data_IF_510735843324
#
_entry.id   IF_510735843324
#
_cell.length_a   1.000
_cell.length_b   1.000
_cell.length_c   1.000
_cell.angle_alpha   90.00
_cell.angle_beta   90.00
_cell.angle_gamma   90.00
#
_symmetry.space_group_name_H-M   'P 1'
#
loop_
_entity.id
_entity.type
_entity.pdbx_description
1 polymer ?
#
# COMPACT_ATOMS: atom_id res chain seq x y z
N UNK A 1 12.33 4.12 -43.24
CA UNK A 1 12.10 5.75 -42.82
C UNK A 1 11.21 5.14 -41.05
N UNK A 2 12.69 5.00 -39.89
CA UNK A 2 11.65 4.40 -39.10
C UNK A 2 11.21 5.85 -38.27
N UNK A 3 9.85 6.01 -37.20
CA UNK A 3 9.45 7.09 -37.04
C UNK A 3 9.79 7.12 -36.00
N UNK A 4 11.08 7.88 -35.47
CA UNK A 4 11.75 8.38 -34.54
C UNK A 4 10.42 9.57 -33.71
N UNK A 5 9.84 8.62 -32.83
CA UNK A 5 8.99 9.48 -32.39
C UNK A 5 9.39 10.61 -31.41
N UNK A 6 9.49 11.69 -31.30
CA UNK A 6 10.44 12.98 -30.71
C UNK A 6 9.48 12.60 -29.15
N UNK A 7 10.43 12.29 -28.66
CA UNK A 7 10.32 11.78 -26.99
C UNK A 7 10.72 13.24 -26.14
N UNK A 8 9.54 13.91 -25.75
CA UNK A 8 9.21 15.75 -25.16
C UNK A 8 9.41 15.14 -23.89
N UNK A 9 9.87 15.73 -23.07
CA UNK A 9 10.08 16.00 -21.48
C UNK A 9 11.44 14.97 -21.24
N UNK A 10 12.69 14.97 -21.19
CA UNK A 10 13.44 14.54 -20.16
C UNK A 10 13.00 15.28 -19.02
N UNK A 11 11.93 14.75 -18.00
CA UNK A 11 11.72 15.68 -17.10
C UNK A 11 12.93 16.06 -15.87
N UNK A 12 12.96 16.70 -14.92
CA UNK A 12 13.83 16.71 -14.08
C UNK A 12 14.28 15.65 -13.31
N UNK A 13 16.13 15.70 -13.50
CA UNK A 13 16.52 14.67 -12.82
C UNK A 13 16.42 13.34 -13.32
N UNK A 14 16.06 13.46 -14.90
CA UNK A 14 15.47 12.00 -15.45
C UNK A 14 14.69 10.89 -14.76
N UNK A 15 13.50 11.49 -14.34
CA UNK A 15 12.18 11.24 -13.92
C UNK A 15 11.43 11.45 -15.27
N UNK A 16 10.56 10.06 -15.46
CA UNK A 16 9.13 10.22 -16.41
C UNK A 16 8.55 10.62 -15.76
N UNK A 17 7.89 12.07 -15.31
CA UNK A 17 6.60 12.20 -14.87
C UNK A 17 5.37 11.65 -14.82
N UNK A 18 5.33 11.77 -16.56
CA UNK A 18 3.97 11.03 -16.89
C UNK A 18 3.52 9.88 -17.15
N UNK A 19 4.92 8.77 -17.09
CA UNK A 19 4.96 7.48 -16.07
C UNK A 19 4.79 7.17 -15.07
N UNK A 20 5.43 8.07 -13.78
CA UNK A 20 5.19 8.07 -12.33
C UNK A 20 3.56 8.34 -11.66
N UNK A 21 2.95 9.62 -12.81
CA UNK A 21 1.40 9.82 -12.77
C UNK A 21 0.79 8.65 -13.52
N UNK A 22 1.21 7.89 -14.74
CA UNK A 22 -0.07 7.09 -15.00
C UNK A 22 0.14 6.14 -14.11
N UNK A 23 0.94 5.78 -13.85
CA UNK A 23 0.81 4.49 -12.30
C UNK A 23 -0.08 4.57 -11.08
N UNK A 24 0.84 6.27 -10.74
CA UNK A 24 -0.46 6.64 -9.79
C UNK A 24 -1.86 7.08 -9.70
N UNK A 25 -2.25 7.43 -11.03
CA UNK A 25 -3.52 7.60 -11.47
C UNK A 25 -4.03 6.08 -11.86
N UNK A 26 -3.79 5.00 -11.60
CA UNK A 26 -4.34 4.19 -11.95
C UNK A 26 -5.01 3.50 -10.86
N UNK A 27 -3.36 3.53 -9.70
CA UNK A 27 -4.28 3.23 -8.24
C UNK A 27 -5.46 4.16 -7.76
N UNK A 28 -5.12 5.10 -7.57
CA UNK A 28 -5.99 6.11 -7.37
C UNK A 28 -7.24 5.53 -7.98
N UNK A 29 -7.40 5.51 -9.19
CA UNK A 29 -8.70 5.34 -9.79
C UNK A 29 -9.75 3.95 -9.33
N UNK A 30 -8.50 2.94 -9.47
CA UNK A 30 -9.15 1.74 -9.01
C UNK A 30 -9.40 1.84 -7.42
N UNK A 31 -8.57 2.47 -6.66
CA UNK A 31 -9.38 2.92 -5.66
C UNK A 31 -10.93 3.12 -5.33
N UNK A 32 -11.09 4.75 -5.86
CA UNK A 32 -12.48 5.14 -6.27
C UNK A 32 -13.62 4.50 -7.06
N UNK A 33 -13.31 3.77 -7.35
CA UNK A 33 -13.63 2.28 -8.02
C UNK A 33 -14.23 1.29 -7.11
N UNK A 34 -13.42 1.42 -5.56
CA UNK A 34 -13.67 -0.22 -5.32
C UNK A 34 -14.02 0.58 -3.71
N UNK A 35 -15.60 0.88 -4.25
CA UNK A 35 -15.97 1.56 -2.60
C UNK A 35 -15.76 0.97 -1.63
N UNK A 36 -16.36 -0.60 -1.85
CA UNK A 36 -15.92 -1.23 -0.68
C UNK A 36 -14.46 -1.51 0.00
N UNK A 37 -13.64 -1.48 -1.11
CA UNK A 37 -12.14 -0.72 -0.41
C UNK A 37 -12.23 0.08 0.66
N UNK A 38 -12.89 1.07 -0.20
CA UNK A 38 -12.39 2.36 1.09
C UNK A 38 -13.42 2.07 2.17
N UNK A 39 -14.36 1.93 2.19
CA UNK A 39 -15.43 1.47 3.76
C UNK A 39 -14.93 0.42 4.38
N UNK A 40 -14.27 -0.35 4.28
CA UNK A 40 -13.62 -1.74 4.61
C UNK A 40 -11.78 -1.05 5.47
N UNK A 41 -11.25 -0.47 4.37
CA UNK A 41 -10.61 -0.03 5.05
C UNK A 41 -10.29 1.17 6.70
N UNK A 42 -11.77 1.91 6.34
CA UNK A 42 -11.32 3.20 7.33
C UNK A 42 -12.40 2.71 7.97
N UNK A 43 -13.50 1.52 8.33
CA UNK A 43 -14.34 0.79 9.45
C UNK A 43 -13.26 0.62 10.30
N UNK A 44 -11.73 -0.07 10.56
CA UNK A 44 -11.27 -0.49 10.91
C UNK A 44 -10.86 0.25 11.99
N UNK A 45 -10.10 0.97 11.59
CA UNK A 45 -9.86 2.12 12.58
C UNK A 45 -10.86 3.14 13.43
N UNK A 46 -11.75 3.37 12.70
CA UNK A 46 -13.19 4.09 13.23
C UNK A 46 -13.69 3.15 14.22
N UNK A 47 -13.60 1.71 14.08
CA UNK A 47 -14.20 1.23 15.73
C UNK A 47 -12.89 0.76 16.44
N UNK A 48 -11.86 1.15 15.95
CA UNK A 48 -11.15 1.12 17.12
C UNK A 48 -10.92 2.48 18.02
N UNK A 49 -11.47 3.46 17.50
CA UNK A 49 -11.69 4.83 17.42
C UNK A 49 -13.01 4.85 18.46
N UNK A 50 -14.10 4.71 18.56
CA UNK A 50 -15.12 4.28 18.79
C UNK A 50 -14.95 3.24 19.92
N UNK A 51 -14.53 2.18 20.04
CA UNK A 51 -14.85 1.07 21.16
C UNK A 51 -13.42 1.03 22.25
N UNK A 52 -12.25 2.02 21.92
CA UNK A 52 -11.21 2.20 22.64
C UNK A 52 -10.99 2.90 23.81
N UNK A 53 -11.89 3.82 23.31
CA UNK A 53 -11.75 5.40 24.09
C UNK A 53 -12.11 5.09 25.78
N UNK A 54 -13.38 4.26 25.92
CA UNK A 54 -14.15 3.91 27.12
C UNK A 54 -13.07 3.16 28.14
N UNK A 55 -12.35 2.22 27.52
CA UNK A 55 -11.33 1.55 27.60
C UNK A 55 -10.16 1.93 27.98
N UNK A 56 -9.58 3.18 27.54
CA UNK A 56 -8.29 3.34 27.66
C UNK A 56 -8.73 4.70 28.74
N UNK A 57 -9.82 5.58 28.60
CA UNK A 57 -9.99 6.47 29.45
C UNK A 57 -10.38 5.92 31.46
N UNK A 58 -10.95 4.65 31.73
CA UNK A 58 -10.71 4.01 32.44
C UNK A 58 -9.16 3.65 32.76
N UNK A 59 -8.11 3.07 32.35
CA UNK A 59 -6.93 2.69 32.16
C UNK A 59 -5.83 4.08 32.68
N UNK A 60 -6.32 5.48 31.93
CA UNK A 60 -5.36 6.69 32.63
C UNK A 60 -6.18 7.57 33.10
N UNK A 61 -7.03 7.20 33.53
CA UNK A 61 -8.26 7.75 34.67
C UNK A 61 -8.79 9.22 34.39
N UNK A 62 -8.37 9.71 33.12
CA UNK A 62 -8.78 11.01 32.27
C UNK A 62 -9.80 10.84 31.06
N UNK A 63 -10.72 10.80 30.68
CA UNK A 63 -11.72 10.61 29.42
C UNK A 63 -10.97 11.76 28.58
N UNK A 64 -10.88 12.97 28.61
CA UNK A 64 -10.96 13.81 27.80
C UNK A 64 -8.96 13.30 27.26
N UNK A 65 -8.39 13.41 28.34
CA UNK A 65 -6.86 12.69 27.54
C UNK A 65 -6.89 12.08 26.75
N UNK A 66 -7.53 10.91 27.34
CA UNK A 66 -7.97 9.18 26.39
C UNK A 66 -8.27 10.07 25.26
N UNK A 67 -8.77 10.53 24.95
CA UNK A 67 -9.94 11.08 23.70
C UNK A 67 -8.66 11.98 22.66
N UNK A 68 -8.19 12.91 22.90
CA UNK A 68 -7.23 13.51 22.49
C UNK A 68 -5.82 12.78 22.30
N UNK A 69 -5.01 11.93 23.06
CA UNK A 69 -3.90 11.19 22.73
C UNK A 69 -4.66 9.95 21.84
N UNK A 70 -5.48 9.49 21.98
CA UNK A 70 -5.59 8.03 21.05
C UNK A 70 -6.50 8.99 19.27
N UNK A 71 -7.34 9.65 19.24
CA UNK A 71 -7.11 10.40 18.23
C UNK A 71 -6.23 10.21 17.34
N UNK A 72 -4.95 10.98 18.15
CA UNK A 72 -3.84 11.37 17.14
C UNK A 72 -3.28 9.80 16.67
N UNK A 73 -3.18 9.02 17.75
CA UNK A 73 -2.81 7.60 17.42
C UNK A 73 -3.87 6.54 16.42
N UNK A 74 -4.57 7.02 16.17
CA UNK A 74 -5.53 6.45 15.69
C UNK A 74 -5.41 6.78 14.05
N UNK A 75 -5.03 8.03 13.99
CA UNK A 75 -4.95 8.23 12.56
C UNK A 75 -3.26 8.04 12.29
N UNK A 76 -1.99 7.89 13.07
CA UNK A 76 -1.17 7.13 12.90
C UNK A 76 -0.92 5.41 12.68
N UNK A 77 -2.25 5.04 13.84
CA UNK A 77 -2.25 4.05 13.22
C UNK A 77 -2.61 3.32 12.02
N UNK A 78 -3.17 4.60 11.09
CA UNK A 78 -3.73 4.32 10.00
C UNK A 78 -2.76 4.72 8.78
N UNK A 79 -1.84 5.57 8.92
CA UNK A 79 -0.62 5.67 8.75
C UNK A 79 0.12 4.41 8.03
N UNK A 80 0.19 4.11 9.55
CA UNK A 80 1.74 2.98 9.48
C UNK A 80 0.66 1.87 8.70
N UNK A 81 -0.48 1.35 8.97
CA UNK A 81 -0.49 0.18 8.59
C UNK A 81 -1.52 0.00 7.15
N UNK A 82 -2.01 1.44 6.84
CA UNK A 82 -2.66 1.58 5.18
C UNK A 82 -1.58 1.71 4.34
N UNK A 83 -0.58 2.35 5.69
CA UNK A 83 0.92 3.23 4.89
C UNK A 83 1.70 1.72 3.96
N UNK A 84 1.40 0.50 4.27
CA UNK A 84 2.28 -0.76 3.72
C UNK A 84 1.45 -1.52 2.98
N UNK A 85 0.66 -1.35 3.73
CA UNK A 85 -0.63 -2.67 2.69
C UNK A 85 -1.21 -1.85 1.96
N UNK A 86 -1.43 -0.19 1.06
CA UNK A 86 -2.09 -0.21 0.30
C UNK A 86 -0.62 0.24 -1.32
N UNK A 87 0.64 0.38 -0.92
CA UNK A 87 1.28 0.59 -1.57
C UNK A 87 1.67 -0.94 -2.33
N UNK A 88 1.62 -1.72 -1.27
CA UNK A 88 2.59 -3.13 -1.26
C UNK A 88 1.39 -4.32 -2.14
N UNK A 89 -0.07 -4.01 -1.56
CA UNK A 89 -1.08 -5.26 -2.01
C UNK A 89 -1.20 -4.99 -3.71
N UNK A 90 -1.10 -3.51 -4.45
CA UNK A 90 -1.37 -3.62 -6.05
C UNK A 90 -0.40 -4.34 -6.58
N UNK A 91 1.12 -4.29 -6.17
CA UNK A 91 2.82 -4.84 -6.89
C UNK A 91 2.11 -6.12 -6.45
N UNK A 92 1.51 -6.73 -5.77
CA UNK A 92 1.50 -8.18 -5.46
C UNK A 92 0.56 -8.74 -6.59
N UNK A 93 -0.54 -8.21 -6.34
CA UNK A 93 -1.67 -8.38 -7.61
C UNK A 93 -1.43 -8.25 -8.90
N UNK A 94 -0.38 -7.32 -9.07
CA UNK A 94 0.45 -7.24 -10.60
C UNK A 94 1.33 -8.15 -10.85
N UNK A 95 1.82 -8.64 -10.02
CA UNK A 95 2.81 -9.87 -9.83
C UNK A 95 1.76 -11.23 -10.17
N UNK A 96 0.80 -11.08 -9.72
CA UNK A 96 -0.38 -12.51 -9.90
C UNK A 96 -0.60 -13.09 -11.12
N UNK A 97 -1.34 -11.78 -12.30
CA UNK A 97 -1.67 -11.27 -13.47
C UNK A 97 -1.14 -11.14 -14.33
N UNK A 98 0.22 -10.96 -13.88
CA UNK A 98 1.57 -11.28 -14.89
C UNK A 98 2.33 -9.55 -15.58
N UNK A 99 1.71 -8.86 -15.00
CA UNK A 99 1.59 -7.10 -15.29
C UNK A 99 3.16 -6.91 -14.88
N UNK A 100 4.04 -7.74 -14.23
CA UNK A 100 5.45 -7.60 -14.01
C UNK A 100 6.30 -7.64 -15.34
N UNK A 101 6.15 -8.80 -15.85
CA UNK A 101 6.48 -8.40 -17.86
C UNK A 101 6.73 -7.96 -18.30
N UNK A 102 5.22 -6.93 -18.24
CA UNK A 102 4.84 -5.36 -18.95
C UNK A 102 6.08 -4.69 -18.61
N UNK A 103 6.04 -4.53 -16.97
CA UNK A 103 7.27 -3.73 -16.59
C UNK A 103 8.21 -3.62 -16.94
N UNK A 104 8.74 -5.01 -17.39
CA UNK A 104 10.17 -5.54 -17.63
C UNK A 104 10.34 -5.10 -18.76
N UNK A 105 9.01 -4.92 -19.86
CA UNK A 105 9.75 -4.54 -21.29
C UNK A 105 9.14 -2.94 -21.45
N UNK A 106 8.62 -2.72 -20.61
CA UNK A 106 7.80 -1.20 -20.81
C UNK A 106 9.73 -0.36 -20.99
N UNK A 107 9.30 0.87 -21.77
CA UNK A 107 10.81 1.84 -21.66
C UNK A 107 10.85 2.65 -21.12
N UNK A 108 10.40 2.44 -19.05
CA UNK A 108 10.45 3.34 -18.09
C UNK A 108 11.51 2.80 -17.27
N UNK A 109 11.87 4.06 -16.67
CA UNK A 109 13.02 3.53 -15.52
C UNK A 109 11.88 2.75 -14.46
N UNK A 110 13.03 2.01 -13.47
CA UNK A 110 12.51 1.16 -12.71
C UNK A 110 11.72 2.03 -11.96
N UNK A 111 12.92 2.99 -11.42
CA UNK A 111 12.42 3.84 -10.28
C UNK A 111 11.36 4.95 -10.41
N UNK A 112 10.88 4.80 -11.93
CA UNK A 112 9.78 5.61 -11.72
C UNK A 112 8.07 4.92 -11.78
N UNK A 113 8.42 3.56 -11.99
CA UNK A 113 7.25 2.72 -11.62
C UNK A 113 7.41 3.03 -9.92
N UNK A 114 8.70 2.55 -9.12
CA UNK A 114 8.35 2.77 -7.59
C UNK A 114 7.55 3.74 -7.40
N UNK A 115 7.90 4.65 -7.75
CA UNK A 115 7.47 6.14 -7.24
C UNK A 115 6.26 6.37 -7.52
N UNK A 116 5.79 5.87 -8.78
CA UNK A 116 3.98 5.54 -8.98
C UNK A 116 3.29 5.54 -8.05
N UNK A 117 3.93 4.08 -7.58
CA UNK A 117 3.02 2.89 -6.59
C UNK A 117 3.64 4.02 -5.24
N UNK A 118 4.56 3.91 -4.86
CA UNK A 118 5.07 5.52 -3.71
C UNK A 118 3.80 6.42 -3.23
N UNK A 119 3.65 7.01 -4.60
CA UNK A 119 2.41 8.42 -4.82
C UNK A 119 1.28 7.77 -4.64
N UNK A 120 1.02 6.74 -5.40
CA UNK A 120 -0.65 6.08 -5.48
C UNK A 120 -0.80 5.90 -4.16
N UNK A 121 0.04 5.07 -3.13
CA UNK A 121 -0.22 4.47 -1.56
C UNK A 121 0.03 5.68 -0.66
N UNK A 122 0.36 6.77 -1.00
CA UNK A 122 0.63 7.81 0.26
C UNK A 122 -0.85 8.48 -0.24
N UNK A 123 -1.38 8.93 -1.50
CA UNK A 123 -2.31 9.44 -1.82
C UNK A 123 -3.75 8.53 -1.16
N UNK A 124 -3.77 7.30 -0.86
CA UNK A 124 -4.87 6.43 -0.85
C UNK A 124 -4.54 6.22 0.53
N UNK A 125 -3.53 6.43 1.35
CA UNK A 125 -3.67 6.73 3.04
C UNK A 125 -4.00 7.87 3.55
N UNK A 126 -3.69 8.99 2.93
CA UNK A 126 -3.78 10.35 2.91
C UNK A 126 -5.36 10.25 3.22
N UNK A 127 -6.14 9.93 1.94
CA UNK A 127 -7.60 10.06 2.09
C UNK A 127 -8.35 9.16 3.07
N UNK A 128 -7.32 8.45 3.30
CA UNK A 128 -8.32 7.57 4.40
C UNK A 128 -7.86 8.14 6.16
N UNK A 129 -7.15 8.83 5.91
CA UNK A 129 -6.96 9.40 7.12
C UNK A 129 -7.84 10.88 7.23
N UNK A 130 -8.01 11.51 6.16
CA UNK A 130 -8.97 12.63 6.01
C UNK A 130 -10.35 12.28 6.34
N UNK A 131 -10.49 10.69 5.99
CA UNK A 131 -12.02 9.99 6.56
C UNK A 131 -12.41 10.00 7.72
N UNK A 132 -11.24 9.43 8.47
CA UNK A 132 -11.04 8.59 10.22
C UNK A 132 -11.13 10.20 11.05
N UNK A 133 -10.07 11.07 10.19
CA UNK A 133 -10.28 12.40 10.68
C UNK A 133 -11.44 13.46 10.95
N UNK A 134 -12.17 13.19 9.64
CA UNK A 134 -13.88 13.80 9.88
C UNK A 134 -14.52 13.18 10.79
N UNK A 135 -14.71 11.61 10.82
CA UNK A 135 -15.17 11.19 11.39
C UNK A 135 -14.68 11.23 13.15
N UNK A 136 -13.21 11.66 13.37
CA UNK A 136 -13.06 11.52 14.66
C UNK A 136 -13.56 13.22 15.07
N UNK A 137 -13.81 14.35 14.45
CA UNK A 137 -14.30 15.34 14.74
C UNK A 137 -15.95 15.39 15.20
N UNK A 138 -16.77 14.27 13.91
CA UNK A 138 -17.92 13.97 14.15
C UNK A 138 -18.31 13.61 15.38
N UNK A 139 -17.52 12.81 15.91
CA UNK A 139 -17.70 11.79 16.98
C UNK A 139 -17.03 12.80 18.36
N UNK A 140 -16.52 13.72 18.16
CA UNK A 140 -15.98 13.86 19.54
C UNK A 140 -14.81 13.27 19.80
N UNK A 141 -14.20 13.01 19.20
CA UNK A 141 -12.78 12.10 19.77
C UNK A 141 -11.37 12.88 19.56
N UNK A 142 -11.43 13.73 18.15
CA UNK A 142 -10.87 15.03 18.08
C UNK A 142 -11.36 16.02 18.21
N UNK A 143 -10.75 17.01 19.11
CA UNK A 143 -11.49 18.70 19.95
C UNK A 143 -11.02 19.25 18.76
N UNK A 144 -11.89 20.31 18.46
CA UNK A 144 -11.61 21.32 17.22
C UNK A 144 -10.28 22.58 18.50
N UNK A 145 -9.62 21.95 19.27
CA UNK A 145 -8.35 21.92 20.21
C UNK A 145 -7.09 21.81 18.66
N UNK A 146 -7.07 22.26 17.76
CA UNK A 146 -6.35 21.44 16.23
C UNK A 146 -5.65 23.02 16.18
N UNK A 147 -4.42 22.80 17.35
CA UNK A 147 -3.51 23.74 16.63
C UNK A 147 -2.52 23.69 17.54
N UNK A 148 -1.31 24.19 16.87
CA UNK A 148 0.03 24.37 17.68
C UNK A 148 -0.11 25.92 18.02
N UNK A 149 -1.03 26.37 19.12
CA UNK A 149 -1.43 26.74 19.28
C UNK A 149 -0.33 28.17 18.79
N UNK A 150 -0.39 29.84 19.00
CA UNK A 150 1.03 30.57 19.01
C UNK A 150 1.51 31.18 20.60
N UNK A 151 0.21 30.89 21.31
CA UNK A 151 0.05 31.18 22.71
C UNK A 151 0.99 30.19 23.58
N UNK A 152 1.25 28.71 23.15
CA UNK A 152 2.25 28.08 23.50
C UNK A 152 3.99 28.67 23.61
N UNK A 153 3.82 29.22 22.18
CA UNK A 153 5.27 29.69 22.07
C UNK A 153 5.68 31.06 22.31
N UNK A 154 4.86 31.51 23.20
CA UNK A 154 5.40 32.73 24.01
C UNK A 154 5.55 34.05 22.85
N UNK A 155 5.71 33.66 21.60
CA UNK A 155 6.40 35.01 20.91
C UNK A 155 5.48 35.35 20.54
N UNK A 156 4.30 35.04 20.29
CA UNK A 156 2.91 35.76 19.33
C UNK A 156 1.33 35.84 19.96
N UNK A 157 1.80 36.08 20.98
CA UNK A 157 0.08 35.86 22.11
C UNK A 157 -0.51 37.19 21.99
N UNK A 158 -0.67 37.84 20.86
CA UNK A 158 -0.69 39.26 20.04
C UNK A 158 -2.18 39.69 19.67
N UNK A 159 -2.52 38.72 18.95
CA UNK A 159 -3.68 38.72 17.66
C UNK A 159 -4.51 37.51 17.51
N UNK A 160 -5.65 37.57 17.64
CA UNK A 160 -6.61 36.39 16.98
C UNK A 160 -6.68 36.25 15.80
N UNK A 161 -6.28 36.86 14.80
CA UNK A 161 -6.46 36.48 12.95
C UNK A 161 -5.17 35.64 13.31
N UNK A 162 -4.12 36.05 14.20
CA UNK A 162 -2.94 34.86 13.89
C UNK A 162 -3.27 33.50 14.51
N UNK A 163 -4.06 33.44 15.45
CA UNK A 163 -4.75 31.84 15.76
C UNK A 163 -5.45 31.44 14.18
N UNK A 164 -6.12 31.79 13.77
CA UNK A 164 -6.94 31.05 12.47
C UNK A 164 -5.58 30.70 11.19
N UNK A 165 -5.12 31.60 11.07
CA UNK A 165 -3.66 31.10 10.23
C UNK A 165 -2.85 30.61 10.94
N UNK A 166 -2.51 29.91 11.88
CA UNK A 166 -1.96 29.10 12.89
C UNK A 166 -2.50 27.31 12.61
N UNK A 167 -4.29 27.45 12.77
CA UNK A 167 -5.12 26.72 12.39
C UNK A 167 -4.60 25.95 11.49
N UNK A 168 -4.45 26.66 10.32
CA UNK A 168 -4.11 26.04 8.67
C UNK A 168 -2.97 25.90 8.41
N UNK A 169 -2.00 26.47 9.58
CA UNK A 169 -0.48 26.23 8.43
C UNK A 169 -0.69 25.22 9.42
N UNK A 170 -1.50 24.60 10.94
CA UNK A 170 -0.92 22.93 11.84
C UNK A 170 -1.95 22.16 10.67
N UNK A 171 -2.46 22.25 10.19
CA UNK A 171 -3.63 20.92 9.44
C UNK A 171 -2.66 21.14 8.03
N UNK A 172 -2.05 21.97 7.46
CA UNK A 172 -1.43 21.65 6.51
C UNK A 172 -0.07 21.16 6.65
N UNK A 173 0.54 21.36 7.46
CA UNK A 173 2.26 20.56 8.42
C UNK A 173 1.75 19.19 9.01
N UNK A 174 0.18 18.67 9.17
CA UNK A 174 -0.22 17.61 9.59
C UNK A 174 -0.61 16.62 8.33
N UNK A 175 -0.69 17.16 7.11
CA UNK A 175 -1.27 16.32 5.83
C UNK A 175 0.28 16.44 5.22
N UNK A 176 1.24 17.45 4.99
CA UNK A 176 2.38 16.91 4.62
C UNK A 176 2.87 16.06 5.46
N UNK A 177 2.95 15.90 6.80
CA UNK A 177 3.54 15.01 7.88
C UNK A 177 3.25 13.44 7.61
N UNK A 178 1.60 13.43 7.28
CA UNK A 178 0.92 11.97 6.78
C UNK A 178 1.04 11.77 5.48
N UNK A 179 1.54 12.49 4.57
CA UNK A 179 1.88 12.16 3.06
C UNK A 179 3.03 11.68 3.26
N UNK A 180 3.86 12.41 3.60
CA UNK A 180 5.74 11.99 3.65
C UNK A 180 6.00 10.76 4.73
N UNK A 181 4.96 10.47 5.82
CA UNK A 181 5.04 9.46 6.20
C UNK A 181 4.39 8.33 5.40
N UNK A 182 3.36 7.80 5.04
CA UNK A 182 3.12 7.39 4.11
C UNK A 182 3.53 6.82 2.96
N UNK A 183 4.03 7.86 2.24
CA UNK A 183 5.44 7.05 1.08
C UNK A 183 6.37 6.61 1.75
N UNK A 184 7.45 6.78 2.77
CA UNK A 184 7.95 6.04 3.51
C UNK A 184 7.14 4.61 4.49
N UNK A 185 6.42 4.50 4.84
CA UNK A 185 5.94 3.33 4.75
C UNK A 185 5.28 2.43 3.37
N UNK A 186 5.12 3.58 2.71
CA UNK A 186 5.02 2.25 1.48
C UNK A 186 6.12 1.81 0.91
N UNK A 187 7.52 2.23 1.10
CA UNK A 187 8.55 1.70 0.79
C UNK A 187 8.41 0.67 1.26
N UNK A 188 8.38 0.02 2.69
CA UNK A 188 8.15 -1.03 3.23
C UNK A 188 6.97 -2.02 2.71
N UNK A 189 5.94 -1.38 2.27
CA UNK A 189 5.55 -2.41 1.58
C UNK A 189 5.79 -2.74 0.51
N UNK A 190 6.48 -1.94 -0.24
CA UNK A 190 6.75 -2.28 -1.68
C UNK A 190 7.77 -3.38 -1.32
N UNK A 191 8.75 -2.75 -0.49
CA UNK A 191 9.94 -3.76 -0.42
C UNK A 191 10.08 -5.49 -0.09
N UNK A 192 8.76 -5.59 0.79
CA UNK A 192 8.45 -6.82 1.23
C UNK A 192 7.39 -7.47 0.04
N UNK A 193 6.85 -6.67 -1.00
CA UNK A 193 6.15 -7.53 -1.76
C UNK A 193 6.61 -7.58 -3.01
N UNK A 194 7.55 -7.10 -3.24
CA UNK A 194 8.63 -7.23 -4.32
C UNK A 194 9.50 -8.81 -4.32
N UNK A 195 9.45 -9.00 -2.63
CA UNK A 195 10.06 -10.34 -2.65
C UNK A 195 9.06 -11.85 -2.13
N UNK A 196 8.25 -11.25 -1.97
CA UNK A 196 7.46 -12.55 -1.40
C UNK A 196 5.74 -12.45 -1.57
N UNK A 197 5.32 -13.80 -1.98
CA UNK A 197 4.44 -14.03 -2.72
C UNK A 197 2.90 -13.70 -1.70
N UNK A 198 1.76 -13.58 -1.92
CA UNK A 198 0.73 -12.68 -1.56
C UNK A 198 0.46 -13.21 -0.11
N UNK A 199 0.82 -15.14 0.23
CA UNK A 199 0.47 -15.35 1.67
C UNK A 199 1.42 -14.70 2.45
N UNK A 200 2.81 -14.52 2.17
CA UNK A 200 3.70 -14.36 2.71
C UNK A 200 3.89 -12.82 3.11
N UNK A 201 3.66 -12.08 2.08
CA UNK A 201 3.42 -10.65 2.12
C UNK A 201 2.42 -10.24 3.39
N UNK A 202 1.52 -10.67 3.06
CA UNK A 202 -0.01 -10.36 4.67
C UNK A 202 0.81 -11.32 5.55
N UNK A 203 1.29 -12.01 5.80
CA UNK A 203 1.75 -12.02 7.06
C UNK A 203 3.35 -11.59 7.06
N UNK A 204 4.05 -10.92 6.36
CA UNK A 204 4.59 -9.78 6.98
C UNK A 204 4.79 -8.66 7.20
N UNK A 205 3.80 -8.04 6.45
CA UNK A 205 2.58 -6.86 6.74
C UNK A 205 2.35 -6.88 8.27
N UNK A 206 1.54 -7.65 8.51
CA UNK A 206 1.16 -8.14 10.22
C UNK A 206 1.89 -8.60 10.86
N UNK A 207 3.36 -8.92 10.77
CA UNK A 207 3.99 -8.74 11.66
C UNK A 207 5.03 -7.57 11.86
N UNK A 208 5.27 -6.81 10.89
CA UNK A 208 5.90 -5.94 10.81
C UNK A 208 4.97 -4.53 11.72
N UNK A 209 3.73 -4.62 11.22
CA UNK A 209 2.52 -3.75 11.62
C UNK A 209 2.42 -3.38 13.23
N UNK A 210 2.28 -4.45 13.66
CA UNK A 210 1.69 -4.51 15.36
C UNK A 210 2.96 -4.21 16.30
N UNK A 211 4.30 -4.99 15.76
CA UNK A 211 5.16 -4.13 17.40
C UNK A 211 5.21 -2.58 16.70
N UNK A 212 5.27 -2.32 15.40
CA UNK A 212 5.86 -0.77 14.99
C UNK A 212 4.52 0.18 15.68
N UNK A 213 3.21 -0.76 15.87
CA UNK A 213 2.33 0.51 16.07
C UNK A 213 2.27 0.48 17.93
N UNK A 214 2.57 -0.72 18.27
CA UNK A 214 2.38 -0.55 19.97
C UNK A 214 3.76 -0.24 20.63
N UNK A 215 4.53 -0.13 20.07
CA UNK A 215 6.31 0.28 20.32
C UNK A 215 5.93 1.78 20.16
N UNK A 216 5.36 2.59 19.24
CA UNK A 216 6.04 4.08 18.65
C UNK A 216 4.75 4.94 19.51
N UNK A 217 4.24 4.30 20.74
CA UNK A 217 3.20 5.11 21.25
C UNK A 217 2.34 5.47 20.48
N UNK A 218 1.50 5.17 19.57
CA UNK A 218 0.74 5.48 18.94
C UNK A 218 -0.41 5.25 20.02
N UNK A 219 -0.71 4.04 20.47
CA UNK A 219 -1.61 3.57 21.32
C UNK A 219 -1.56 4.26 22.93
N UNK A 220 -0.22 3.80 23.53
CA UNK A 220 -0.13 3.63 24.42
C UNK A 220 1.00 5.06 24.70
N UNK A 221 0.91 5.94 25.54
CA UNK A 221 1.65 6.63 26.31
C UNK A 221 3.26 6.39 26.15
N UNK A 222 4.06 7.06 25.71
CA UNK A 222 5.94 6.35 25.79
C UNK A 222 6.55 6.88 26.97
N UNK A 223 5.61 7.58 27.77
CA UNK A 223 6.34 7.87 29.28
C UNK A 223 6.34 6.34 30.34
N UNK A 224 4.44 6.01 30.15
CA UNK A 224 4.13 4.88 30.61
C UNK A 224 5.22 3.45 30.07
N UNK A 225 5.81 3.74 29.11
CA UNK A 225 5.99 2.10 29.18
C UNK A 225 7.23 2.07 29.73
N UNK A 226 8.23 2.93 30.40
CA UNK A 226 9.00 2.60 31.16
C UNK A 226 10.43 2.17 30.83
N UNK A 227 10.48 1.96 29.42
CA UNK A 227 11.27 1.12 28.73
C UNK A 227 12.03 2.47 27.72
N UNK A 228 13.43 1.95 27.20
CA UNK A 228 14.03 3.19 26.14
C UNK A 228 13.60 2.69 24.67
N UNK A 229 13.14 1.55 24.27
CA UNK A 229 12.72 0.88 23.55
C UNK A 229 11.93 1.58 22.36
N UNK A 230 11.10 2.68 22.41
CA UNK A 230 10.35 3.57 21.61
C UNK A 230 11.85 4.59 20.64
N UNK A 231 12.32 5.01 21.77
CA UNK A 231 13.52 5.95 21.41
C UNK A 231 14.00 4.76 20.07
N UNK A 232 14.13 3.36 19.94
CA UNK A 232 14.82 2.81 18.59
C UNK A 232 13.81 2.85 17.79
N UNK A 233 12.68 3.05 17.87
CA UNK A 233 11.70 2.66 16.98
C UNK A 233 11.11 4.28 16.29
N UNK A 234 11.47 4.15 14.76
CA UNK A 234 11.12 5.57 13.59
C UNK A 234 10.09 5.95 13.46
N UNK A 235 9.15 4.76 14.03
CA UNK A 235 8.07 5.11 14.04
C UNK A 235 6.89 6.14 15.50
N UNK A 236 7.98 6.16 16.66
CA UNK A 236 7.66 7.26 17.73
C UNK A 236 8.06 8.67 16.80
N UNK A 237 8.53 9.07 16.19
CA UNK A 237 8.81 9.44 16.02
C UNK A 237 7.90 10.57 14.86
N UNK A 238 7.45 9.56 14.10
CA UNK A 238 6.02 10.16 13.23
C UNK A 238 5.17 10.02 14.33
N UNK A 239 5.06 9.28 15.23
CA UNK A 239 4.08 9.67 16.30
C UNK A 239 3.56 11.18 16.92
N UNK A 240 5.11 11.38 17.22
CA UNK A 240 5.08 12.81 18.28
C UNK A 240 4.78 13.60 17.11
N UNK A 241 5.47 13.50 15.90
CA UNK A 241 5.43 14.60 15.24
C UNK A 241 3.86 15.08 14.62
N UNK A 242 3.24 14.36 13.99
CA UNK A 242 1.68 14.09 14.07
C UNK A 242 1.20 14.68 15.07
N UNK A 243 1.23 14.01 16.24
CA UNK A 243 0.34 14.24 17.61
C UNK A 243 0.38 16.24 17.49
N UNK A 244 2.46 16.64 17.69
CA UNK A 244 1.88 18.18 18.22
C UNK A 244 1.09 18.78 17.39
N UNK A 245 0.53 18.09 16.19
CA UNK A 245 -0.51 19.11 15.17
C UNK A 245 -1.58 19.32 15.20
N UNK A 246 -1.96 17.45 15.83
CA UNK A 246 -3.27 17.45 16.18
C UNK A 246 -3.99 17.63 17.08
N UNK A 247 -3.24 17.52 18.67
CA UNK A 247 -3.76 17.86 19.41
C UNK A 247 -3.13 19.07 20.46
N UNK A 248 -2.63 19.85 19.67
CA UNK A 248 -2.09 21.34 20.32
C UNK A 248 -1.03 21.22 21.57
N UNK A 249 -0.76 21.67 22.25
CA UNK A 249 0.38 21.74 23.10
C UNK A 249 0.07 20.67 24.47
N UNK A 250 -0.07 19.34 24.30
CA UNK A 250 0.13 18.22 25.31
C UNK A 250 1.16 18.07 25.97
N UNK A 251 1.97 19.24 26.63
CA UNK A 251 3.03 19.45 27.13
C UNK A 251 3.19 17.83 27.42
N UNK A 252 2.10 17.32 27.95
CA UNK A 252 2.51 16.15 29.29
C UNK A 252 2.90 15.00 28.46
N UNK A 253 2.95 14.79 27.10
CA UNK A 253 3.91 13.36 26.57
C UNK A 253 4.04 13.56 25.17
N UNK A 254 5.95 13.16 24.95
CA UNK A 254 6.30 13.13 23.50
C UNK A 254 7.79 13.18 23.45
N UNK A 255 8.29 12.55 22.26
CA UNK A 255 9.63 12.55 22.60
C UNK A 255 10.64 13.60 22.71
N UNK A 256 10.27 15.12 22.83
CA UNK A 256 11.26 16.23 23.82
C UNK A 256 11.35 16.02 25.11
N UNK A 257 9.95 15.38 25.68
CA UNK A 257 9.68 14.92 26.87
C UNK A 257 11.02 13.74 27.77
N UNK A 258 11.13 13.03 26.82
CA UNK A 258 11.53 12.15 27.04
C UNK A 258 13.32 11.64 26.92
N UNK A 259 13.35 12.82 25.96
CA UNK A 259 15.01 12.75 25.60
C UNK A 259 15.41 14.14 26.99
N UNK A 260 14.84 15.21 27.04
CA UNK A 260 14.95 15.84 28.26
C UNK A 260 15.08 15.25 29.85
N UNK A 261 14.77 14.16 29.69
CA UNK A 261 14.69 13.10 30.85
C UNK A 261 15.55 12.10 30.80
N UNK A 262 15.70 11.20 29.55
CA UNK A 262 17.17 10.67 29.45
C UNK A 262 18.51 11.47 29.73
N UNK A 263 19.00 12.14 28.69
CA UNK A 263 19.66 13.10 29.02
C UNK A 263 20.14 13.81 30.07
N UNK A 264 18.84 14.22 30.71
CA UNK A 264 19.24 15.07 32.29
C UNK A 264 19.89 16.63 31.59
N UNK A 265 18.60 17.26 30.73
CA UNK A 265 18.84 18.89 30.39
C UNK A 265 18.09 19.46 30.85
N UNK A 266 18.79 21.00 31.20
CA UNK A 266 17.93 21.76 31.48
C UNK A 266 17.02 22.49 31.08
N UNK A 267 15.53 21.81 30.87
CA UNK A 267 14.52 22.48 30.09
C UNK A 267 13.74 22.03 30.47
N UNK A 268 12.75 22.69 31.20
CA UNK A 268 11.39 21.87 32.02
C UNK A 268 10.84 21.51 31.35
N UNK A 269 10.30 19.96 31.76
CA UNK A 269 9.39 19.14 30.91
C UNK A 269 8.28 19.70 30.51
N UNK A 270 7.55 19.36 29.91
CA UNK A 270 6.11 19.81 29.32
C UNK A 270 6.27 21.19 28.90
N UNK A 271 7.33 21.65 28.42
CA UNK A 271 7.64 23.35 28.24
C UNK A 271 7.81 23.21 26.51
N UNK A 272 7.44 24.21 25.87
CA UNK A 272 7.59 24.49 24.59
C UNK A 272 8.88 24.32 23.81
N UNK A 273 9.99 24.59 24.82
CA UNK A 273 11.73 24.19 24.24
C UNK A 273 11.59 22.64 24.18
N UNK A 274 10.85 22.07 25.60
CA UNK A 274 11.28 20.42 25.01
C UNK A 274 10.61 19.78 23.88
N UNK A 275 9.12 20.20 23.36
CA UNK A 275 8.31 20.00 22.04
C UNK A 275 9.02 20.24 20.88
N UNK A 276 9.77 21.55 20.77
CA UNK A 276 10.52 22.31 19.91
C UNK A 276 11.83 21.42 19.36
N UNK A 277 12.78 20.74 20.45
CA UNK A 277 13.25 20.08 20.89
C UNK A 277 13.33 18.90 19.79
N UNK A 278 12.26 17.76 20.36
CA UNK A 278 11.15 16.74 20.04
C UNK A 278 11.59 16.72 18.57
N UNK A 279 10.06 18.08 18.18
CA UNK A 279 9.66 18.39 16.84
C UNK A 279 10.90 18.28 15.91
N UNK A 280 12.22 19.08 16.57
CA UNK A 280 13.55 18.66 15.40
C UNK A 280 14.05 17.44 15.11
N UNK A 281 13.78 16.86 16.30
CA UNK A 281 14.57 15.36 16.01
C UNK A 281 13.57 14.64 15.68
N UNK A 282 12.45 14.85 15.77
CA UNK A 282 11.23 14.09 15.08
C UNK A 282 11.82 14.02 13.63
N UNK A 283 11.73 15.15 13.34
CA UNK A 283 11.70 15.50 11.66
C UNK A 283 13.11 15.03 11.01
N UNK A 284 14.56 14.92 11.65
CA UNK A 284 15.71 14.63 11.40
C UNK A 284 15.32 12.91 11.06
N UNK A 285 14.87 12.42 12.37
CA UNK A 285 14.67 10.57 12.35
C UNK A 285 13.77 10.41 10.84
N UNK A 286 12.59 11.55 11.00
CA UNK A 286 11.88 10.80 9.67
C UNK A 286 13.04 11.22 8.39
N UNK A 287 13.15 12.15 8.37
CA UNK A 287 14.06 12.27 7.00
C UNK A 287 15.36 11.02 6.72
N UNK A 288 15.95 10.73 8.02
CA UNK A 288 16.92 9.61 7.68
C UNK A 288 16.82 8.24 7.70
N UNK A 289 15.82 7.97 8.35
CA UNK A 289 14.64 6.65 8.04
C UNK A 289 13.81 6.52 6.69
N UNK A 290 13.30 8.07 6.99
CA UNK A 290 13.04 7.68 4.82
C UNK A 290 14.10 7.75 4.13
N UNK A 291 14.95 8.32 4.18
CA UNK A 291 15.88 8.66 2.82
C UNK A 291 16.65 6.79 2.92
N UNK A 292 16.71 6.01 3.90
CA UNK A 292 17.01 4.97 4.07
C UNK A 292 16.15 4.21 3.13
N UNK A 293 14.72 4.26 3.89
CA UNK A 293 13.75 3.20 2.85
C UNK A 293 13.18 3.68 1.49
N UNK A 294 13.64 4.44 1.26
CA UNK A 294 13.50 4.80 -0.47
C UNK A 294 14.87 4.37 -1.11
N UNK A 295 15.61 4.53 -0.26
CA UNK A 295 16.99 3.61 -0.90
C UNK A 295 17.13 2.52 -0.93
N UNK A 296 16.35 1.57 0.04
CA UNK A 296 16.06 0.21 -0.29
C UNK A 296 14.98 -0.69 -0.82
N UNK A 297 13.89 0.64 -0.86
CA UNK A 297 12.80 0.26 -2.04
C UNK A 297 13.17 -0.17 -3.44
N UNK A 298 14.08 1.36 -3.93
CA UNK A 298 14.78 1.01 -5.22
C UNK A 298 15.89 0.16 -5.28
N UNK A 299 16.58 -0.43 -4.18
CA UNK A 299 17.54 -1.23 -4.59
C UNK A 299 16.67 -2.81 -4.56
N UNK A 300 15.56 -2.75 -3.85
CA UNK A 300 14.89 -4.20 -3.63
C UNK A 300 14.21 -4.18 -4.98
N UNK A 301 13.21 -3.49 -5.43
CA UNK A 301 12.66 -3.69 -6.81
C UNK A 301 13.35 -3.45 -7.94
N UNK A 302 15.06 -2.82 -7.94
CA UNK A 302 15.20 -2.88 -9.15
C UNK A 302 15.95 -4.51 -8.86
N UNK A 303 15.91 -5.35 -8.48
CA UNK A 303 16.48 -7.14 -8.40
C UNK A 303 15.33 -7.59 -8.83
N UNK A 304 14.18 -7.31 -8.37
CA UNK A 304 13.23 -8.31 -8.03
C UNK A 304 12.77 -8.66 -9.73
N UNK A 305 12.95 -7.48 -10.76
CA UNK A 305 12.51 -7.41 -11.85
C UNK A 305 13.73 -7.97 -13.19
N UNK A 306 14.86 -8.93 -12.55
CA UNK A 306 15.84 -9.22 -13.49
C UNK A 306 15.33 -10.65 -12.87
N UNK A 307 14.81 -11.10 -11.53
CA UNK A 307 14.64 -12.64 -11.17
C UNK A 307 13.23 -13.14 -11.34
N UNK A 308 11.72 -11.93 -11.68
CA UNK A 308 11.15 -12.75 -12.63
C UNK A 308 11.19 -12.39 -14.32
N UNK A 309 11.85 -12.30 -14.60
CA UNK A 309 12.22 -12.41 -16.28
C UNK A 309 12.19 -13.58 -16.15
N UNK A 310 12.34 -15.13 -15.54
CA UNK A 310 12.70 -16.09 -15.43
C UNK A 310 11.82 -17.25 -14.40
N UNK A 311 10.52 -16.33 -14.02
CA UNK A 311 9.58 -17.38 -13.15
C UNK A 311 9.21 -18.13 -13.28
N UNK A 312 8.41 -19.27 -12.59
CA UNK A 312 8.20 -20.34 -12.62
C UNK A 312 6.36 -19.96 -13.33
N UNK A 313 5.63 -18.94 -13.54
CA UNK A 313 4.96 -18.12 -13.86
C UNK A 313 5.16 -18.22 -15.71
N UNK A 314 5.63 -17.70 -15.98
CA UNK A 314 6.22 -17.70 -17.80
C UNK A 314 7.07 -18.87 -17.59
N UNK A 315 7.29 -19.48 -17.08
CA UNK A 315 7.95 -21.22 -17.49
C UNK A 315 6.88 -22.02 -17.48
N UNK A 316 6.00 -21.78 -16.98
CA UNK A 316 4.72 -22.61 -17.12
C UNK A 316 3.78 -22.69 -17.99
N UNK A 317 3.28 -21.27 -18.59
CA UNK A 317 2.35 -20.94 -19.61
C UNK A 317 3.51 -21.27 -20.59
N UNK A 318 4.82 -21.20 -20.88
CA UNK A 318 5.84 -21.86 -22.23
C UNK A 318 6.24 -23.07 -21.97
N UNK A 319 6.15 -24.09 -20.86
CA UNK A 319 6.31 -25.45 -20.94
C UNK A 319 4.96 -26.01 -21.28
N UNK A 320 3.64 -25.23 -20.71
CA UNK A 320 2.20 -25.72 -21.18
C UNK A 320 1.89 -25.43 -22.42
N UNK A 321 2.51 -24.40 -23.30
CA UNK A 321 2.14 -24.26 -24.40
C UNK A 321 3.42 -25.06 -25.30
N UNK A 322 4.52 -25.11 -24.95
CA UNK A 322 5.37 -26.32 -25.66
C UNK A 322 4.93 -27.07 -25.98
N UNK A 323 4.09 -28.06 -24.49
CA UNK A 323 3.91 -29.19 -24.63
C UNK A 323 2.52 -29.52 -25.20
N UNK A 324 1.64 -28.48 -25.04
CA UNK A 324 0.80 -28.35 -26.16
C UNK A 324 0.85 -28.47 -27.92
N UNK A 325 2.09 -27.79 -27.94
CA UNK A 325 2.76 -27.74 -29.09
C UNK A 325 3.22 -29.05 -29.53
N UNK A 326 3.77 -30.40 -29.62
CA UNK A 326 4.56 -30.81 -28.95
C UNK A 326 3.18 -32.00 -29.28
N UNK A 327 2.70 -32.23 -28.61
CA UNK A 327 1.36 -32.74 -28.52
C UNK A 327 0.44 -32.77 -29.89
N UNK A 328 0.24 -31.43 -30.36
CA UNK A 328 -0.64 -31.00 -31.73
C UNK A 328 0.64 -32.02 -33.26
N UNK A 329 1.88 -31.78 -32.28
CA UNK A 329 2.73 -32.38 -33.62
C UNK A 329 2.71 -34.18 -33.53
N UNK A 330 2.74 -34.31 -32.67
CA UNK A 330 2.57 -35.63 -33.03
C UNK A 330 0.88 -36.24 -32.97
N UNK A 331 0.17 -35.56 -33.37
CA UNK A 331 -1.07 -36.14 -33.50
C UNK A 331 -0.72 -36.99 -35.48
N UNK A 332 -1.89 -38.13 -35.58
CA UNK A 332 -1.88 -38.19 -37.36
C UNK A 332 -2.40 -36.87 -38.24
N UNK A 333 -1.76 -36.71 -39.56
CA UNK A 333 -1.72 -35.69 -40.10
C UNK A 333 -3.46 -35.54 -40.39
N UNK A 334 -4.03 -36.70 -40.99
CA UNK A 334 -5.96 -36.17 -40.41
C UNK A 334 -6.06 -35.63 -39.47
N UNK A 335 -6.03 -36.00 -38.27
CA UNK A 335 -6.58 -36.11 -37.14
C UNK A 335 -6.16 -34.65 -36.33
N UNK A 336 -4.81 -34.31 -37.11
CA UNK A 336 -4.32 -32.64 -37.22
C UNK A 336 -5.11 -31.86 -37.84
N UNK A 337 -5.58 -32.18 -39.11
CA UNK A 337 -6.28 -31.31 -39.98
C UNK A 337 -7.69 -30.89 -39.60
N UNK A 338 -8.50 -31.86 -39.11
CA UNK A 338 -10.07 -32.11 -38.14
C UNK A 338 -9.58 -30.98 -37.30
N UNK A 339 -8.54 -30.97 -36.42
CA UNK A 339 -8.12 -29.97 -34.98
C UNK A 339 -8.22 -28.69 -35.76
N UNK A 340 -7.13 -28.38 -36.76
CA UNK A 340 -7.00 -27.39 -37.42
C UNK A 340 -8.05 -26.33 -37.98
N UNK A 341 -9.17 -27.66 -38.17
CA UNK A 341 -10.46 -27.10 -38.68
C UNK A 341 -11.85 -26.37 -37.78
N UNK A 342 -11.81 -27.03 -36.77
CA UNK A 342 -12.28 -27.18 -35.58
C UNK A 342 -12.10 -25.87 -34.90
N UNK A 343 -10.78 -25.86 -34.55
CA UNK A 343 -9.84 -24.63 -33.91
C UNK A 343 -10.06 -23.47 -34.39
N UNK A 344 -9.93 -23.24 -36.20
CA UNK A 344 -10.60 -22.06 -36.91
C UNK A 344 -11.90 -21.57 -36.36
N UNK A 345 -13.00 -22.12 -36.24
CA UNK A 345 -14.29 -22.03 -35.53
C UNK A 345 -14.72 -22.02 -34.34
N UNK A 346 -13.72 -22.23 -33.47
CA UNK A 346 -14.55 -22.11 -31.97
C UNK A 346 -13.24 -21.93 -31.09
N UNK A 347 -13.45 -21.41 -30.11
CA UNK A 347 -12.55 -20.72 -29.37
C UNK A 347 -12.02 -22.29 -28.48
N UNK A 348 -10.90 -22.24 -28.41
CA UNK A 348 -10.59 -23.65 -27.98
C UNK A 348 -10.27 -23.84 -26.25
N UNK A 349 -10.04 -22.37 -25.46
CA UNK A 349 -10.21 -22.00 -24.29
C UNK A 349 -11.49 -21.94 -23.64
N UNK A 350 -11.99 -21.91 -24.85
CA UNK A 350 -13.75 -21.94 -23.62
C UNK A 350 -14.38 -23.05 -24.33
N UNK A 351 -13.76 -23.91 -24.73
CA UNK A 351 -14.53 -25.11 -25.22
C UNK A 351 -13.88 -26.37 -23.80
N UNK A 352 -12.87 -25.98 -23.82
CA UNK A 352 -12.11 -26.21 -22.36
C UNK A 352 -12.29 -26.54 -21.03
N UNK A 353 -12.67 -25.04 -20.91
CA UNK A 353 -13.14 -24.45 -19.59
C UNK A 353 -14.82 -25.33 -19.69
N UNK A 354 -15.29 -25.29 -20.57
CA UNK A 354 -16.52 -25.94 -21.00
C UNK A 354 -16.67 -27.24 -20.21
N UNK A 355 -15.83 -28.16 -20.80
CA UNK A 355 -15.63 -29.44 -21.02
C UNK A 355 -15.39 -29.83 -19.18
N UNK A 356 -14.61 -28.84 -17.97
CA UNK A 356 -14.23 -28.87 -16.99
C UNK A 356 -15.58 -28.95 -15.90
N UNK A 357 -16.67 -27.76 -16.48
CA UNK A 357 -17.61 -27.56 -15.90
C UNK A 357 -18.57 -28.28 -15.55
N UNK A 358 -18.98 -28.36 -17.26
CA UNK A 358 -20.49 -29.59 -17.25
C UNK A 358 -20.18 -30.15 -19.01
N UNK A 359 -19.54 -31.48 -19.20
CA UNK A 359 -19.58 -31.61 -20.50
C UNK A 359 -20.70 -31.79 -21.48
N UNK A 360 -21.93 -31.54 -20.60
CA UNK A 360 -22.97 -31.63 -21.66
C UNK A 360 -23.55 -30.14 -22.15
N UNK A 361 -22.60 -29.07 -21.63
CA UNK A 361 -22.92 -28.05 -22.72
C UNK A 361 -21.89 -28.13 -23.99
N UNK A 362 -21.07 -29.12 -24.12
CA UNK A 362 -20.30 -28.66 -25.60
C UNK A 362 -21.13 -29.49 -26.70
N UNK A 363 -22.17 -29.77 -26.70
CA UNK A 363 -22.96 -30.18 -27.90
C UNK A 363 -23.41 -28.98 -28.30
N UNK A 364 -23.99 -27.91 -27.34
CA UNK A 364 -24.78 -26.85 -27.51
C UNK A 364 -23.01 -25.64 -28.41
N UNK A 365 -22.21 -25.88 -27.68
CA UNK A 365 -20.85 -24.95 -28.50
C UNK A 365 -21.08 -25.35 -30.15
N UNK A 366 -20.67 -26.55 -30.11
CA UNK A 366 -20.69 -27.05 -31.52
C UNK A 366 -21.46 -27.31 -31.89
N UNK A 367 -23.14 -27.20 -31.49
CA UNK A 367 -23.72 -26.87 -33.18
C UNK A 367 -24.01 -25.52 -33.12
N UNK A 368 -23.74 -24.49 -31.87
CA UNK A 368 -23.72 -23.36 -32.62
C UNK A 368 -22.55 -22.73 -33.38
N UNK A 369 -21.21 -23.73 -33.61
CA UNK A 369 -20.17 -23.35 -34.08
C UNK A 369 -20.59 -24.21 -35.53
N UNK A 370 -22.01 -24.82 -36.28
CA UNK A 370 -22.54 -25.53 -37.32
C UNK A 370 -21.46 -26.28 -37.58
N UNK A 371 -20.55 -27.31 -36.54
CA UNK A 371 -20.19 -28.79 -36.83
C UNK A 371 -21.54 -29.78 -37.10
N UNK A 372 -20.94 -30.39 -37.58
CA UNK A 372 -21.72 -32.02 -37.80
C UNK A 372 -21.69 -32.66 -36.62
N UNK A 373 -22.64 -33.50 -36.09
CA UNK A 373 -22.30 -34.49 -34.71
C UNK A 373 -21.58 -35.56 -34.87
N UNK A 374 -20.73 -35.88 -36.59
CA UNK A 374 -19.58 -36.60 -36.79
C UNK A 374 -18.66 -36.16 -36.49
N UNK A 375 -18.13 -34.93 -36.69
CA UNK A 375 -16.76 -34.04 -36.60
C UNK A 375 -17.01 -34.07 -34.94
N UNK A 376 -17.56 -33.25 -34.40
CA UNK A 376 -18.25 -33.12 -32.87
C UNK A 376 -17.40 -34.56 -32.00
N UNK A 377 -18.06 -36.06 -32.75
CA UNK A 377 -17.66 -36.83 -32.16
C UNK A 377 -15.99 -37.51 -31.79
N UNK A 378 -15.65 -36.52 -33.10
CA UNK A 378 -14.11 -37.19 -33.65
C UNK A 378 -13.09 -36.13 -32.84
N UNK A 379 -13.82 -34.48 -32.78
CA UNK A 379 -12.82 -33.94 -32.01
C UNK A 379 -12.94 -34.20 -30.24
N UNK A 380 -13.75 -34.88 -30.06
CA UNK A 380 -14.57 -35.31 -28.63
C UNK A 380 -13.33 -36.62 -28.05
N UNK A 381 -13.05 -37.64 -29.41
CA UNK A 381 -12.33 -38.70 -29.41
C UNK A 381 -10.76 -38.74 -28.93
N UNK A 382 -10.55 -37.19 -29.95
CA UNK A 382 -9.17 -36.83 -30.15
C UNK A 382 -8.62 -36.42 -29.03
N UNK A 383 -9.45 -35.61 -28.78
CA UNK A 383 -9.61 -34.36 -26.86
C UNK A 383 -9.20 -35.38 -25.57
N UNK A 384 -10.07 -36.38 -25.68
CA UNK A 384 -10.08 -37.81 -24.83
C UNK A 384 -8.46 -38.52 -25.03
N UNK A 385 -8.45 -38.84 -26.29
CA UNK A 385 -6.77 -39.72 -26.44
C UNK A 385 -5.94 -38.32 -26.01
N UNK A 386 -5.75 -37.29 -26.21
CA UNK A 386 -4.78 -36.06 -25.71
C UNK A 386 -5.17 -36.19 -24.29
N UNK A 387 -5.92 -36.10 -23.79
CA UNK A 387 -6.36 -35.83 -22.00
C UNK A 387 -5.79 -37.31 -21.22
N UNK A 388 -5.97 -38.69 -22.06
CA UNK A 388 -4.96 -39.69 -21.80
C UNK A 388 -3.25 -39.76 -21.83
N UNK A 389 -3.52 -38.97 -22.62
CA UNK A 389 -1.60 -39.20 -23.01
C UNK A 389 -0.95 -37.69 -22.11
N UNK A 390 -1.57 -36.73 -21.94
CA UNK A 390 -1.12 -36.17 -20.83
C UNK A 390 -1.21 -36.63 -19.36
N UNK A 391 -1.93 -37.65 -19.11
CA UNK A 391 -2.11 -38.16 -17.26
C UNK A 391 -0.94 -39.22 -17.24
N UNK A 392 -0.39 -39.56 -18.43
CA UNK A 392 1.31 -40.56 -18.23
C UNK A 392 2.17 -39.53 -18.35
#
# INVERSE_FOLDING_TARGET
MMIRKKRKSEGFLGFEFEAIRGIAEREITKYFRNKNQIISSTLMPTIFMVFLRPAFANWIGDISFAGKYMGSGIILMVVIMAGIMMAGMPLIFDKMLGFQDIYAVAPVKRRNIVLGFILGGAIKVTIQCTIVFIIGLLTGFVSFELGVYPYDFGWFAINPAIGVLTIIGSIIAMYILIFISAAIYACIGLSISARTDMTNAFLWFTLINMPLVYISGAMIPIENMGLILPLFNPTTYFADAIRVFLGGYTGDYGTGNLIVQTFGLDIPLHSAQASFLGLGIDLLVIFAFGALLFYLAFRIFGKSLTESSGGVSGVFHKKVAEAQEKMFKQLDPEDREIMENIASKIDLLEVMAVVQEDPSKLLTIFEQAGLSNEEANKFMKIGMKLMQDMNE
#
